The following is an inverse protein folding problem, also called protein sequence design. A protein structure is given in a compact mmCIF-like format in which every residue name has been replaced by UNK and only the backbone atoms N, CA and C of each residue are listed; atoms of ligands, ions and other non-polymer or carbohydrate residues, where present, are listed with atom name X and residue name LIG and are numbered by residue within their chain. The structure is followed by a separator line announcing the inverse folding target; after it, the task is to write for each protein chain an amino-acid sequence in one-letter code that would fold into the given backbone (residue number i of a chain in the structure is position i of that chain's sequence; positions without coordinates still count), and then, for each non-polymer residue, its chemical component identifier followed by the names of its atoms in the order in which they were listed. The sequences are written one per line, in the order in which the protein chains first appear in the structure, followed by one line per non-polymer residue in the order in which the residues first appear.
data_IF_353738162644
#
_entry.id   IF_353738162644
#
_cell.length_a   1.000
_cell.length_b   1.000
_cell.length_c   1.000
_cell.angle_alpha   90.00
_cell.angle_beta   90.00
_cell.angle_gamma   90.00
#
_symmetry.space_group_name_H-M   'P 1'
#
loop_
_entity.id
_entity.type
_entity.pdbx_description
1 polymer ?
#
# COMPACT_ATOMS: atom_id res chain seq x y z
N UNK A 1 -33.37 49.25 -23.74
CA UNK A 1 -34.24 49.59 -24.81
C UNK A 1 -34.81 48.18 -25.43
N UNK A 2 -35.61 47.78 -24.96
CA UNK A 2 -36.75 46.78 -25.43
C UNK A 2 -36.17 45.02 -25.69
N UNK A 3 -36.73 44.04 -25.53
CA UNK A 3 -37.99 43.60 -24.86
C UNK A 3 -37.94 42.01 -24.63
N UNK A 4 -38.66 41.69 -23.99
CA UNK A 4 -38.81 40.51 -23.48
C UNK A 4 -39.95 39.87 -24.89
N UNK A 5 -39.41 38.56 -24.67
CA UNK A 5 -40.83 37.76 -25.64
C UNK A 5 -40.55 35.62 -24.85
N UNK A 6 -41.70 35.56 -23.38
CA UNK A 6 -41.77 34.67 -23.35
C UNK A 6 -43.31 34.09 -24.13
N UNK A 7 -42.56 32.65 -24.55
CA UNK A 7 -43.92 31.50 -24.94
C UNK A 7 -43.97 30.46 -24.17
N UNK A 8 -44.90 30.37 -23.30
CA UNK A 8 -45.40 29.04 -22.73
C UNK A 8 -45.96 28.20 -24.09
N UNK A 9 -46.53 26.98 -24.05
CA UNK A 9 -47.41 26.33 -24.35
C UNK A 9 -47.04 24.52 -23.67
N UNK A 10 -48.17 24.48 -22.68
CA UNK A 10 -49.46 23.34 -22.58
C UNK A 10 -49.46 22.30 -23.19
N UNK A 11 -49.38 21.49 -21.81
CA UNK A 11 -49.77 20.35 -21.49
C UNK A 11 -51.26 19.66 -22.76
N UNK A 12 -50.45 18.36 -22.43
CA UNK A 12 -51.76 17.23 -23.06
C UNK A 12 -51.74 15.68 -22.33
N UNK A 13 -52.37 15.38 -21.39
CA UNK A 13 -53.04 14.27 -20.36
C UNK A 13 -53.65 13.60 -21.62
N UNK A 14 -52.86 12.28 -21.35
CA UNK A 14 -53.66 10.66 -21.75
C UNK A 14 -53.06 9.81 -20.90
N UNK A 15 -54.65 9.49 -20.10
CA UNK A 15 -54.88 8.77 -19.37
C UNK A 15 -54.95 7.65 -20.22
N UNK A 16 -54.19 6.31 -19.48
CA UNK A 16 -54.30 4.99 -20.16
C UNK A 16 -54.37 4.05 -19.18
N UNK A 17 -55.57 3.39 -18.45
CA UNK A 17 -55.25 2.82 -17.95
C UNK A 17 -55.51 1.20 -18.52
N UNK A 18 -54.10 0.79 -18.10
CA UNK A 18 -53.88 -1.01 -18.78
C UNK A 18 -53.59 -1.58 -17.23
N UNK A 19 -54.18 -2.69 -16.76
CA UNK A 19 -54.18 -3.44 -15.53
C UNK A 19 -53.30 -4.77 -16.13
N UNK A 20 -52.39 -4.71 -15.68
CA UNK A 20 -51.15 -6.40 -16.40
C UNK A 20 -50.28 -6.25 -15.25
N UNK A 21 -50.70 -7.40 -14.73
CA UNK A 21 -50.21 -8.59 -13.87
C UNK A 21 -49.05 -8.30 -13.24
N UNK A 22 -48.84 -8.68 -11.84
CA UNK A 22 -47.83 -8.72 -11.16
C UNK A 22 -46.04 -9.44 -11.12
N UNK A 23 -45.61 -8.95 -11.62
CA UNK A 23 -44.04 -8.82 -11.40
C UNK A 23 -43.84 -9.12 -9.67
N UNK A 24 -43.25 -9.72 -9.31
CA UNK A 24 -42.46 -9.67 -7.97
C UNK A 24 -41.40 -8.93 -8.49
N UNK A 25 -41.11 -7.31 -8.41
CA UNK A 25 -40.02 -6.96 -7.93
C UNK A 25 -39.04 -7.22 -7.01
N UNK A 26 -38.23 -8.64 -7.39
CA UNK A 26 -37.09 -9.43 -6.29
C UNK A 26 -35.87 -7.97 -6.92
N UNK A 27 -36.68 -7.00 -5.26
CA UNK A 27 -35.37 -5.74 -5.07
C UNK A 27 -34.37 -6.91 -4.92
N UNK A 28 -33.50 -7.15 -5.63
CA UNK A 28 -32.56 -7.80 -5.24
C UNK A 28 -31.48 -6.72 -4.83
N UNK A 29 -31.28 -6.37 -3.70
CA UNK A 29 -30.43 -5.14 -2.59
C UNK A 29 -29.07 -5.21 -3.00
N UNK A 30 -28.09 -5.18 -4.02
CA UNK A 30 -27.05 -5.65 -4.50
C UNK A 30 -26.41 -5.18 -2.85
N UNK A 31 -26.33 -5.92 -1.89
CA UNK A 31 -25.58 -6.09 -0.99
C UNK A 31 -24.18 -5.17 -1.24
N UNK A 32 -23.40 -3.92 -1.10
CA UNK A 32 -22.23 -3.57 -1.49
C UNK A 32 -20.89 -4.77 -0.62
N UNK A 33 -19.91 -5.07 -1.48
CA UNK A 33 -19.35 -6.18 -1.35
C UNK A 33 -18.11 -5.57 -0.66
N UNK A 34 -18.02 -5.45 0.50
CA UNK A 34 -16.69 -5.19 1.73
C UNK A 34 -15.79 -6.24 1.74
N UNK A 35 -14.67 -5.66 2.19
CA UNK A 35 -13.13 -6.42 2.03
C UNK A 35 -13.20 -6.68 3.80
N UNK A 36 -12.49 -8.03 4.32
CA UNK A 36 -12.02 -8.26 5.88
C UNK A 36 -10.47 -8.07 5.38
N UNK A 37 -9.64 -8.02 6.54
CA UNK A 37 -8.56 -8.55 6.92
C UNK A 37 -8.51 -9.52 7.58
N UNK A 38 -7.77 -10.61 7.59
CA UNK A 38 -7.31 -11.77 8.52
C UNK A 38 -6.95 -11.71 9.43
N UNK A 39 -6.73 -11.15 10.96
CA UNK A 39 -6.02 -10.72 12.00
C UNK A 39 -5.12 -11.61 12.28
N UNK A 40 -4.00 -11.95 11.49
CA UNK A 40 -3.13 -12.97 11.80
C UNK A 40 -2.21 -12.82 10.87
N UNK A 41 -0.77 -12.59 11.10
CA UNK A 41 0.26 -12.63 10.63
C UNK A 41 0.84 -13.74 9.86
N UNK A 42 1.48 -13.83 8.86
CA UNK A 42 1.57 -14.99 8.27
C UNK A 42 2.97 -15.07 7.72
N UNK A 43 3.59 -14.07 8.14
CA UNK A 43 5.37 -14.05 7.93
C UNK A 43 5.70 -13.25 9.35
N UNK A 44 7.02 -13.04 9.29
CA UNK A 44 7.83 -12.01 10.25
C UNK A 44 9.11 -11.60 9.69
N UNK A 45 8.53 -9.91 9.40
CA UNK A 45 9.41 -9.71 8.70
C UNK A 45 9.97 -8.30 9.02
N UNK A 46 11.47 -7.47 9.16
CA UNK A 46 11.96 -6.00 9.65
C UNK A 46 12.10 -5.12 8.22
N UNK A 47 11.41 -4.11 8.36
CA UNK A 47 11.81 -2.86 7.24
C UNK A 47 12.75 -1.98 7.49
N UNK A 48 13.78 -1.64 6.66
CA UNK A 48 15.04 -0.84 6.76
C UNK A 48 14.83 -0.29 5.69
N UNK A 49 15.85 0.92 6.04
CA UNK A 49 16.36 1.76 4.43
C UNK A 49 16.72 1.47 3.50
N UNK A 50 16.65 1.56 2.22
CA UNK A 50 18.11 0.90 1.69
C UNK A 50 19.33 1.86 1.35
N UNK A 51 20.22 2.24 1.09
CA UNK A 51 21.18 2.66 0.68
C UNK A 51 21.87 2.68 -0.53
N UNK A 52 22.60 3.58 -0.93
CA UNK A 52 23.43 3.44 -2.65
C UNK A 52 24.62 2.98 -1.51
N UNK A 53 25.24 1.52 -2.55
CA UNK A 53 26.46 0.70 -1.70
C UNK A 53 27.61 1.92 -1.82
N UNK A 54 27.57 2.46 -2.52
CA UNK A 54 28.53 3.40 -3.13
C UNK A 54 28.76 4.70 -1.91
N UNK A 55 28.26 4.47 -1.04
CA UNK A 55 27.50 6.13 0.19
C UNK A 55 27.69 5.21 1.82
N UNK A 56 28.62 4.18 1.37
CA UNK A 56 29.17 4.13 3.55
C UNK A 56 28.42 5.22 4.01
N UNK A 57 29.30 6.61 4.38
CA UNK A 57 29.33 7.49 4.71
C UNK A 57 27.78 8.20 5.24
N UNK A 58 26.61 8.13 4.20
CA UNK A 58 25.62 7.69 4.36
C UNK A 58 24.52 6.95 5.72
N UNK A 59 25.02 5.79 4.99
CA UNK A 59 24.76 4.29 5.55
C UNK A 59 25.05 4.68 7.64
N UNK A 60 26.26 5.14 7.39
CA UNK A 60 26.50 5.13 9.20
C UNK A 60 25.44 6.15 9.84
N UNK A 61 25.08 7.51 8.72
CA UNK A 61 24.61 8.51 9.49
C UNK A 61 23.18 8.54 9.68
N UNK A 62 22.37 7.40 8.21
CA UNK A 62 20.86 6.57 8.52
C UNK A 62 20.83 5.57 9.74
N UNK A 63 21.85 5.10 10.16
CA UNK A 63 22.08 4.18 11.40
C UNK A 63 22.09 5.11 13.03
N UNK A 64 22.76 6.39 12.39
CA UNK A 64 23.00 7.05 13.20
C UNK A 64 21.76 8.00 14.13
N UNK A 65 20.83 8.04 12.81
CA UNK A 65 19.79 8.80 12.92
C UNK A 65 18.52 8.13 13.33
N UNK A 66 18.37 7.04 13.19
CA UNK A 66 17.47 5.66 13.66
C UNK A 66 18.03 5.75 14.93
N UNK A 67 19.01 5.31 15.12
CA UNK A 67 19.17 5.08 16.77
C UNK A 67 18.42 6.24 17.54
N UNK A 68 19.08 7.54 17.16
CA UNK A 68 18.52 8.74 17.81
C UNK A 68 17.12 8.83 17.80
N UNK A 69 16.50 8.88 16.89
CA UNK A 69 15.00 8.56 16.74
C UNK A 69 14.33 7.87 17.35
N UNK A 70 14.92 6.35 17.71
CA UNK A 70 14.44 5.41 18.25
C UNK A 70 14.88 6.09 20.29
N UNK A 71 15.79 6.71 20.46
CA UNK A 71 16.20 6.69 22.09
C UNK A 71 15.66 8.16 22.34
N UNK A 72 15.20 9.05 21.28
CA UNK A 72 14.69 9.98 22.18
C UNK A 72 13.01 10.36 21.91
N UNK A 73 12.16 9.22 21.32
CA UNK A 73 11.00 8.91 21.42
C UNK A 73 10.25 9.50 19.91
N UNK A 74 11.04 9.79 18.71
CA UNK A 74 10.39 10.66 18.04
C UNK A 74 10.17 9.68 17.00
N UNK A 75 10.67 8.17 16.82
CA UNK A 75 10.07 7.16 16.01
C UNK A 75 8.59 6.74 16.89
N UNK A 76 8.89 6.94 17.49
CA UNK A 76 6.90 6.30 18.60
C UNK A 76 6.37 7.58 18.48
N UNK A 77 6.38 8.70 18.47
CA UNK A 77 5.30 9.81 18.00
C UNK A 77 4.51 9.60 16.64
N UNK A 78 5.94 9.51 15.68
CA UNK A 78 5.78 9.36 14.36
C UNK A 78 4.70 8.08 14.50
N UNK A 79 4.48 6.85 15.10
CA UNK A 79 4.15 5.36 14.78
C UNK A 79 2.70 5.81 15.27
N UNK A 80 2.75 6.54 17.04
CA UNK A 80 1.53 6.60 17.48
C UNK A 80 1.09 7.78 16.37
N UNK A 81 1.20 8.52 15.57
CA UNK A 81 0.37 9.44 14.78
C UNK A 81 -0.62 9.06 14.03
N UNK A 82 0.54 7.88 12.97
CA UNK A 82 0.04 7.43 12.07
C UNK A 82 -0.94 6.23 12.21
N UNK A 83 -0.87 5.28 13.24
CA UNK A 83 -1.62 4.12 13.96
C UNK A 83 -2.64 4.38 14.78
N UNK A 84 -2.67 5.40 14.92
CA UNK A 84 -3.59 6.46 16.40
C UNK A 84 -4.41 6.95 15.47
N UNK A 85 -4.14 7.26 13.99
CA UNK A 85 -5.61 8.03 13.24
C UNK A 85 -5.07 9.42 14.06
N UNK A 86 -3.93 9.88 13.81
CA UNK A 86 -3.43 11.39 14.21
C UNK A 86 -3.41 12.41 12.98
N UNK A 87 -3.04 13.40 12.70
CA UNK A 87 -3.63 14.04 11.26
C UNK A 87 -1.92 14.09 11.12
N UNK A 88 -2.09 13.51 9.26
CA UNK A 88 -0.52 13.36 8.82
C UNK A 88 0.07 14.53 8.48
N UNK A 89 1.36 14.60 8.74
CA UNK A 89 2.31 15.70 8.48
C UNK A 89 2.67 16.17 7.14
N UNK A 90 2.16 16.95 6.04
CA UNK A 90 2.55 16.75 4.76
C UNK A 90 4.30 16.96 4.41
N UNK A 91 4.84 16.58 3.59
CA UNK A 91 6.01 16.80 3.41
C UNK A 91 6.23 17.35 2.04
N UNK A 92 7.14 18.30 1.43
CA UNK A 92 7.35 18.74 0.88
C UNK A 92 8.52 17.97 -0.02
N UNK A 93 8.91 17.60 -1.38
CA UNK A 93 9.89 17.63 -2.28
C UNK A 93 10.24 18.86 -2.96
N UNK A 94 11.12 19.19 -2.95
CA UNK A 94 12.18 19.97 -3.71
C UNK A 94 11.93 19.60 -5.20
N UNK A 95 12.63 20.45 -6.07
CA UNK A 95 12.92 19.87 -7.63
C UNK A 95 14.35 19.54 -7.30
N UNK A 96 14.82 18.34 -8.32
CA UNK A 96 16.12 17.81 -8.09
C UNK A 96 16.91 18.59 -9.32
N UNK A 97 18.05 19.23 -8.51
CA UNK A 97 19.13 19.66 -9.02
C UNK A 97 20.24 19.35 -8.45
N UNK A 98 21.11 18.80 -9.53
CA UNK A 98 22.57 18.05 -8.99
C UNK A 98 23.60 19.05 -8.88
N UNK A 99 23.16 20.47 -8.93
CA UNK A 99 23.89 21.44 -8.56
C UNK A 99 24.09 21.57 -6.73
N UNK A 100 22.81 21.47 -6.08
CA UNK A 100 22.83 21.67 -5.00
C UNK A 100 23.05 20.31 -3.91
N UNK A 101 23.22 20.45 -2.64
CA UNK A 101 23.13 18.99 -1.69
C UNK A 101 21.59 18.93 -1.46
N UNK A 102 21.46 17.34 -2.02
CA UNK A 102 20.00 16.76 -1.74
C UNK A 102 20.04 15.38 -1.39
N UNK A 103 19.42 15.31 -0.79
CA UNK A 103 18.92 13.70 -0.42
C UNK A 103 17.73 13.42 -1.11
N UNK A 104 18.26 12.17 -1.83
CA UNK A 104 17.66 11.89 -3.00
C UNK A 104 16.66 10.71 -2.37
N UNK A 105 15.53 10.84 -2.69
CA UNK A 105 14.91 9.16 -1.90
C UNK A 105 13.53 8.81 -2.97
N UNK A 106 14.27 7.47 -2.73
CA UNK A 106 13.35 6.83 -3.92
C UNK A 106 12.13 6.09 -3.19
N UNK A 107 10.83 6.00 -3.75
CA UNK A 107 10.05 5.61 -2.75
C UNK A 107 8.63 5.12 -3.70
N UNK A 108 7.51 4.31 -2.90
CA UNK A 108 6.33 3.92 -4.33
C UNK A 108 5.22 4.64 -3.31
N UNK A 109 5.00 5.68 -3.21
CA UNK A 109 3.98 6.62 -2.12
C UNK A 109 2.36 6.12 -2.89
N UNK A 110 2.02 4.97 -2.49
CA UNK A 110 0.94 3.89 -2.70
C UNK A 110 0.80 2.87 -1.70
N UNK A 111 1.47 2.80 -0.46
CA UNK A 111 1.65 2.68 0.52
C UNK A 111 1.12 2.83 2.16
N UNK A 112 0.25 3.26 2.30
CA UNK A 112 -0.24 3.74 3.33
C UNK A 112 -0.24 2.73 4.54
N UNK A 113 0.19 2.84 5.81
CA UNK A 113 0.65 4.71 6.73
C UNK A 113 2.12 4.91 5.92
N UNK A 114 2.90 4.42 5.77
CA UNK A 114 4.51 4.42 5.30
C UNK A 114 4.59 5.36 3.91
N UNK A 115 4.07 5.64 3.40
CA UNK A 115 4.54 6.59 1.87
C UNK A 115 3.31 6.43 1.32
N UNK A 116 2.45 7.57 1.40
CA UNK A 116 1.07 7.59 -0.14
C UNK A 116 0.54 9.21 -0.38
N UNK A 117 0.02 9.49 -0.56
CA UNK A 117 -0.20 10.93 -1.50
C UNK A 117 -1.56 11.42 -0.64
N UNK A 118 -1.73 12.41 -0.45
CA UNK A 118 -2.72 13.14 0.35
C UNK A 118 -2.66 14.46 -0.78
N UNK A 119 -3.77 14.66 -1.43
CA UNK A 119 -3.74 15.65 -2.76
C UNK A 119 -2.40 15.95 -3.41
N UNK A 120 -1.62 16.84 -3.35
CA UNK A 120 -0.26 16.85 -3.65
C UNK A 120 0.81 16.56 -3.10
N UNK A 121 0.50 16.61 -1.79
CA UNK A 121 1.73 16.59 -0.39
C UNK A 121 1.86 15.17 -0.70
N UNK A 122 2.89 14.59 -0.07
CA UNK A 122 3.47 13.34 0.37
C UNK A 122 3.75 13.39 2.13
N UNK A 123 2.88 12.02 1.85
CA UNK A 123 2.54 11.84 3.64
C UNK A 123 2.91 10.32 3.89
N UNK A 124 3.07 10.37 5.30
CA UNK A 124 3.37 8.77 5.89
C UNK A 124 4.68 8.74 6.88
N UNK A 125 4.20 7.81 7.32
CA UNK A 125 5.70 7.52 8.47
C UNK A 125 7.14 7.45 7.68
N UNK A 126 7.38 6.94 6.49
CA UNK A 126 8.57 6.66 5.77
C UNK A 126 8.83 8.49 5.41
N UNK A 127 7.93 9.03 4.71
CA UNK A 127 7.86 10.24 4.30
C UNK A 127 8.23 11.57 5.38
N UNK A 128 8.13 11.26 6.62
CA UNK A 128 8.30 12.10 7.71
C UNK A 128 9.04 11.64 8.05
N UNK A 129 10.02 10.92 8.34
CA UNK A 129 11.44 10.04 8.12
C UNK A 129 12.39 10.30 7.70
N UNK A 130 12.10 10.55 6.18
CA UNK A 130 12.70 11.10 5.14
C UNK A 130 12.98 12.65 5.37
N UNK A 131 12.06 13.46 5.36
CA UNK A 131 12.53 14.72 6.19
C UNK A 131 13.15 14.86 6.83
N UNK A 132 13.23 14.44 8.33
CA UNK A 132 13.46 14.51 8.93
C UNK A 132 14.95 13.99 9.41
N UNK A 133 15.29 13.20 8.43
CA UNK A 133 17.00 12.50 7.59
C UNK A 133 17.70 14.02 7.28
N UNK A 134 16.33 14.23 6.05
CA UNK A 134 16.99 15.41 5.26
C UNK A 134 17.77 16.25 6.12
N UNK A 135 16.58 17.57 6.96
CA UNK A 135 17.00 17.68 7.89
C UNK A 135 17.87 18.06 8.73
N UNK A 136 18.43 16.53 9.68
CA UNK A 136 19.81 16.16 10.10
C UNK A 136 20.67 16.49 9.51
N UNK A 137 20.81 15.71 8.46
CA UNK A 137 21.85 15.89 6.98
C UNK A 137 22.10 17.22 6.82
N UNK A 138 21.32 18.20 6.87
CA UNK A 138 21.49 19.55 5.81
C UNK A 138 21.47 19.88 4.89
N UNK A 139 20.26 18.68 4.39
CA UNK A 139 20.23 18.69 2.71
C UNK A 139 18.60 19.01 2.50
N UNK A 140 18.67 19.29 1.26
CA UNK A 140 17.49 19.61 1.08
C UNK A 140 16.75 18.25 0.13
N UNK A 141 15.13 18.26 0.56
CA UNK A 141 14.70 16.31 0.33
C UNK A 141 14.25 16.79 -1.08
N UNK A 142 14.66 15.07 -1.74
CA UNK A 142 14.02 15.12 -2.97
C UNK A 142 13.12 13.66 -3.02
N UNK A 143 11.99 13.95 -3.48
CA UNK A 143 11.63 12.63 -3.24
C UNK A 143 11.04 11.99 -4.64
N UNK A 144 11.76 10.39 -5.25
CA UNK A 144 11.52 10.38 -6.28
C UNK A 144 10.22 9.40 -6.08
N UNK A 145 9.05 9.62 -6.95
CA UNK A 145 8.09 8.64 -6.55
C UNK A 145 7.99 7.99 -7.58
N UNK A 146 7.82 5.91 -7.66
CA UNK A 146 8.34 5.52 -8.81
C UNK A 146 7.49 4.01 -8.69
N UNK A 147 7.30 3.18 -9.67
CA UNK A 147 6.72 1.76 -9.19
C UNK A 147 7.40 0.78 -8.00
N UNK A 148 7.20 0.39 -7.22
CA UNK A 148 7.95 -0.41 -6.16
C UNK A 148 9.43 -1.20 -7.02
N UNK A 149 8.82 -2.13 -7.64
CA UNK A 149 9.83 -2.87 -7.88
C UNK A 149 11.17 -2.05 -8.69
N UNK A 150 10.95 -0.84 -9.23
CA UNK A 150 12.23 0.40 -9.42
C UNK A 150 13.17 0.77 -8.36
N UNK A 151 12.48 0.93 -6.91
CA UNK A 151 13.31 1.61 -6.33
C UNK A 151 14.49 1.21 -5.57
N UNK A 152 14.47 0.19 -5.17
CA UNK A 152 16.08 -0.52 -4.71
C UNK A 152 16.99 -0.36 -6.09
N UNK A 153 16.13 -0.91 -7.59
CA UNK A 153 17.41 -0.72 -8.74
C UNK A 153 17.73 0.94 -9.20
N UNK A 154 16.28 2.24 -8.70
CA UNK A 154 16.85 3.07 -8.60
C UNK A 154 18.17 3.41 -7.75
N UNK A 155 18.28 2.88 -6.77
CA UNK A 155 19.35 3.51 -5.36
C UNK A 155 20.61 3.03 -6.62
N UNK A 156 20.72 1.62 -6.45
CA UNK A 156 21.85 0.63 -7.11
C UNK A 156 22.34 1.36 -8.44
N UNK A 157 21.26 1.91 -8.99
CA UNK A 157 22.06 2.92 -10.16
C UNK A 157 22.34 4.43 -9.77
N UNK A 158 22.50 4.36 -8.58
CA UNK A 158 22.63 5.82 -8.40
C UNK A 158 22.19 7.02 -8.58
N UNK A 159 20.67 6.43 -9.22
CA UNK A 159 19.88 7.93 -9.45
C UNK A 159 18.95 8.43 -8.11
N UNK A 160 19.04 7.81 -6.74
CA UNK A 160 18.80 8.09 -6.20
C UNK A 160 19.36 7.70 -4.92
N UNK A 161 19.34 8.45 -3.44
CA UNK A 161 20.67 7.66 -2.80
C UNK A 161 20.32 6.75 -1.61
N UNK A 162 18.99 7.39 -1.73
CA UNK A 162 17.91 5.98 -0.65
C UNK A 162 17.15 5.51 -0.86
N UNK A 163 16.49 4.47 -0.56
CA UNK A 163 15.07 3.72 -0.63
C UNK A 163 14.42 3.87 0.62
N UNK A 164 13.31 4.40 0.71
CA UNK A 164 12.57 4.73 1.95
C UNK A 164 11.01 4.26 1.31
N UNK A 165 10.43 2.87 1.64
CA UNK A 165 9.21 2.86 0.89
C UNK A 165 8.75 1.11 1.84
N UNK A 166 8.60 1.42 2.84
CA UNK A 166 8.21 -0.06 3.68
C UNK A 166 8.79 -1.30 3.18
N UNK A 167 10.22 -1.59 2.92
CA UNK A 167 11.48 -2.21 2.55
C UNK A 167 11.68 -3.21 3.27
N UNK A 168 11.46 -4.24 2.83
CA UNK A 168 11.79 -5.65 3.61
C UNK A 168 13.12 -6.31 3.37
N UNK A 169 13.84 -6.32 5.05
CA UNK A 169 15.16 -6.72 4.38
C UNK A 169 15.17 -7.85 3.47
N UNK A 170 15.64 -7.88 2.56
CA UNK A 170 16.09 -9.73 1.12
C UNK A 170 17.18 -9.01 1.10
N UNK A 171 17.91 -10.79 0.60
CA UNK A 171 19.20 -10.83 -0.23
C UNK A 171 18.94 -10.66 -1.44
N UNK A 172 17.95 -10.69 -2.47
CA UNK A 172 17.64 -9.94 -3.40
C UNK A 172 17.51 -8.74 -3.61
N UNK A 173 17.21 -7.95 -2.85
CA UNK A 173 17.24 -6.39 -2.13
C UNK A 173 19.11 -5.67 -2.19
N UNK A 174 19.40 -6.43 -1.23
CA UNK A 174 20.99 -6.13 -1.07
C UNK A 174 21.38 -6.55 -2.33
N UNK A 175 21.11 -7.44 -3.47
CA UNK A 175 22.04 -6.97 -4.67
C UNK A 175 22.07 -5.45 -4.90
N UNK A 176 21.34 -4.66 -4.71
CA UNK A 176 21.14 -3.35 -5.02
C UNK A 176 21.90 -2.35 -3.82
N UNK A 177 20.98 -2.82 -2.86
CA UNK A 177 21.13 -1.40 -1.99
C UNK A 177 22.06 -2.11 -0.51
N UNK A 178 22.43 -1.36 0.43
CA UNK A 178 23.10 -2.05 1.35
C UNK A 178 21.73 -1.26 2.69
N UNK A 179 21.28 -2.07 3.02
CA UNK A 179 20.59 -1.95 4.24
C UNK A 179 20.69 -1.36 5.59
N UNK A 180 19.96 -0.13 6.05
CA UNK A 180 20.32 0.67 7.27
C UNK A 180 19.75 -0.68 8.49
N UNK A 181 20.24 -0.07 9.56
CA UNK A 181 19.39 -0.47 11.03
C UNK A 181 17.64 -0.74 10.88
N UNK A 182 17.32 -2.29 11.37
CA UNK A 182 15.16 -2.16 11.01
C UNK A 182 14.96 -0.72 11.79
N UNK A 183 13.72 -0.71 11.36
CA UNK A 183 12.83 0.54 12.26
C UNK A 183 11.66 -0.15 12.35
N UNK A 184 11.07 -1.21 11.87
CA UNK A 184 9.72 -1.71 12.27
C UNK A 184 9.27 -3.06 11.60
N UNK A 185 8.69 -3.91 12.66
CA UNK A 185 8.61 -5.15 12.89
C UNK A 185 7.13 -5.33 11.32
N UNK A 186 7.32 -6.02 10.23
CA UNK A 186 6.13 -5.89 9.29
C UNK A 186 5.58 -7.55 9.23
N UNK A 187 4.33 -7.70 8.78
CA UNK A 187 4.35 -9.35 8.16
C UNK A 187 3.22 -9.10 7.25
N UNK A 188 3.07 -9.91 6.45
CA UNK A 188 1.86 -10.29 5.64
C UNK A 188 0.50 -10.80 5.81
N UNK A 189 -0.38 -10.10 5.30
CA UNK A 189 -1.58 -10.84 6.28
C UNK A 189 -2.94 -10.79 4.34
N UNK A 190 -3.87 -11.54 4.83
CA UNK A 190 -4.94 -11.82 3.91
C UNK A 190 -5.82 -11.12 3.75
N UNK A 191 -6.24 -10.22 2.58
CA UNK A 191 -7.66 -9.65 2.67
C UNK A 191 -8.64 -10.90 1.90
N UNK A 192 -9.61 -10.68 2.57
CA UNK A 192 -10.91 -11.69 1.78
C UNK A 192 -12.29 -11.00 1.56
N UNK A 193 -12.78 -11.40 0.82
CA UNK A 193 -14.55 -10.54 0.90
C UNK A 193 -15.12 -10.63 2.06
N UNK A 194 -15.85 -9.70 2.45
CA UNK A 194 -16.54 -9.70 3.49
C UNK A 194 -17.62 -11.07 3.99
N UNK A 195 -17.85 -11.96 2.92
CA UNK A 195 -19.09 -13.16 2.80
C UNK A 195 -18.05 -14.49 2.50
N UNK A 196 -16.49 -14.18 2.54
CA UNK A 196 -15.97 -15.06 2.81
C UNK A 196 -15.89 -16.07 3.62
N UNK A 197 -15.83 -17.18 4.05
CA UNK A 197 -16.20 -19.04 4.58
C UNK A 197 -15.37 -19.40 5.07
N UNK A 198 -14.07 -19.02 4.02
CA UNK A 198 -12.87 -19.85 4.19
C UNK A 198 -12.03 -20.11 5.33
N UNK A 199 -11.72 -18.30 5.43
CA UNK A 199 -10.41 -17.77 6.00
C UNK A 199 -11.35 -17.09 7.43
N UNK A 200 -12.36 -16.51 7.18
CA UNK A 200 -13.35 -15.88 8.51
C UNK A 200 -12.72 -15.75 9.83
N UNK A 201 -12.62 -17.38 10.31
CA UNK A 201 -12.69 -17.83 11.37
C UNK A 201 -11.51 -18.49 11.94
N UNK A 202 -10.47 -18.51 10.85
CA UNK A 202 -9.16 -18.67 11.05
C UNK A 202 -8.51 -17.81 11.71
N UNK A 203 -7.31 -18.41 12.96
CA UNK A 203 -6.33 -17.50 14.22
C UNK A 203 -5.13 -18.04 14.56
N UNK A 204 -5.14 -19.13 13.43
CA UNK A 204 -4.01 -20.00 13.34
C UNK A 204 -2.99 -19.88 12.36
N UNK A 205 -1.59 -19.06 11.87
CA UNK A 205 -0.79 -19.15 10.73
C UNK A 205 -0.85 -19.85 9.74
N UNK A 206 -0.11 -21.32 11.29
CA UNK A 206 0.16 -22.31 10.14
C UNK A 206 -1.63 -23.01 9.58
N UNK A 207 -2.68 -22.74 9.85
CA UNK A 207 -3.89 -23.33 9.52
C UNK A 207 -4.26 -22.54 7.86
N UNK A 208 -4.11 -20.98 8.10
CA UNK A 208 -4.04 -20.52 7.04
C UNK A 208 -2.90 -20.71 5.86
N UNK A 209 -1.59 -20.92 5.92
CA UNK A 209 -1.00 -21.30 5.37
C UNK A 209 -1.03 -22.67 4.57
N UNK A 210 -1.71 -23.58 5.28
CA UNK A 210 -2.23 -24.66 5.08
C UNK A 210 -3.25 -24.91 4.18
N UNK A 211 -4.63 -23.54 3.96
CA UNK A 211 -5.28 -23.64 3.50
C UNK A 211 -5.00 -23.13 2.11
N UNK A 212 -4.11 -22.02 1.89
CA UNK A 212 -3.84 -21.47 0.73
C UNK A 212 -2.71 -22.02 0.00
N UNK A 213 -2.41 -23.30 0.62
CA UNK A 213 -1.40 -24.26 0.05
C UNK A 213 -2.47 -25.34 -0.98
N UNK A 214 -3.23 -25.70 -0.40
CA UNK A 214 -4.70 -26.22 -0.87
C UNK A 214 -5.08 -26.05 -2.07
N UNK A 215 -4.89 -24.44 -2.17
CA UNK A 215 -5.87 -23.72 -3.19
C UNK A 215 -5.08 -23.97 -4.82
N UNK A 216 -6.09 -24.13 -5.32
CA UNK A 216 -5.69 -24.56 -6.97
C UNK A 216 -5.59 -23.19 -7.76
N UNK A 217 -5.03 -23.41 -9.12
CA UNK A 217 -4.72 -22.65 -10.15
C UNK A 217 -6.06 -21.64 -10.99
N UNK A 218 -7.32 -22.18 -10.08
CA UNK A 218 -8.49 -21.51 -10.77
C UNK A 218 -8.70 -20.28 -9.39
N UNK A 219 -8.20 -20.43 -8.12
CA UNK A 219 -8.06 -19.20 -7.48
C UNK A 219 -7.06 -18.33 -8.11
N UNK A 220 -7.20 -16.61 -7.66
CA UNK A 220 -6.62 -16.01 -8.08
C UNK A 220 -6.00 -15.15 -7.46
N UNK A 221 -5.01 -14.81 -6.96
CA UNK A 221 -4.58 -14.28 -5.16
C UNK A 221 -3.74 -12.73 -6.08
N UNK A 222 -4.47 -11.89 -5.91
CA UNK A 222 -3.88 -10.53 -5.76
C UNK A 222 -2.69 -9.73 -4.94
N UNK A 223 -1.47 -9.62 -5.49
CA UNK A 223 -0.21 -8.38 -5.13
C UNK A 223 -0.04 -7.36 -5.63
N UNK A 224 0.66 -6.55 -4.95
CA UNK A 224 1.41 -5.43 -5.03
C UNK A 224 3.03 -5.95 -5.89
N UNK A 225 2.87 -5.70 -7.11
CA UNK A 225 4.38 -6.45 -8.04
C UNK A 225 5.71 -5.53 -7.19
N UNK A 226 6.48 -6.83 -7.12
CA UNK A 226 8.26 -6.75 -6.11
C UNK A 226 7.47 -6.84 -4.57
N UNK A 227 6.60 -7.19 -3.86
CA UNK A 227 6.47 -6.84 -2.40
C UNK A 227 6.98 -8.31 -1.97
N UNK A 228 7.24 -8.84 -0.81
CA UNK A 228 7.01 -9.80 0.00
C UNK A 228 5.73 -10.99 -0.40
N UNK A 229 4.90 -10.16 -0.16
CA UNK A 229 3.22 -11.03 -0.52
C UNK A 229 3.39 -11.08 -1.87
N UNK A 230 3.98 -10.46 -3.09
CA UNK A 230 4.61 -10.87 -4.48
C UNK A 230 4.97 -12.35 -4.40
N UNK A 231 6.34 -12.26 -3.63
CA UNK A 231 7.26 -13.45 -3.51
C UNK A 231 6.68 -14.66 -2.64
N UNK A 232 5.46 -14.16 -1.66
CA UNK A 232 4.88 -15.05 -0.80
C UNK A 232 4.16 -16.42 -1.89
N UNK A 233 3.28 -15.29 -2.41
CA UNK A 233 2.67 -16.30 -3.70
C UNK A 233 2.98 -17.24 -4.74
N UNK A 234 4.27 -16.79 -5.04
CA UNK A 234 5.19 -16.79 -6.33
C UNK A 234 6.03 -17.81 -6.19
N UNK A 235 6.59 -18.07 -4.61
CA UNK A 235 7.62 -18.21 -3.83
C UNK A 235 9.07 -17.89 -4.26
N UNK A 236 9.79 -17.68 -2.97
CA UNK A 236 11.51 -17.41 -3.23
C UNK A 236 12.16 -18.18 -2.23
N UNK A 237 13.33 -18.46 -2.27
CA UNK A 237 13.99 -19.06 -2.07
C UNK A 237 14.93 -18.50 -1.17
N UNK A 238 15.06 -16.97 -1.09
CA UNK A 238 15.79 -16.14 -0.53
C UNK A 238 15.12 -16.10 1.17
N UNK A 239 13.31 -15.56 1.39
CA UNK A 239 12.65 -15.52 1.93
C UNK A 239 11.90 -16.70 2.82
N UNK A 240 12.17 -17.78 1.73
CA UNK A 240 11.82 -19.33 2.27
C UNK A 240 10.50 -19.73 2.18
N UNK A 241 9.73 -19.12 1.21
CA UNK A 241 8.38 -19.33 0.59
C UNK A 241 8.43 -20.03 -0.33
N UNK A 242 7.42 -21.19 0.06
CA UNK A 242 7.06 -22.53 -1.33
C UNK A 242 6.72 -21.71 -2.41
N UNK A 243 6.18 -21.04 -2.26
CA UNK A 243 4.96 -20.50 -3.35
C UNK A 243 3.49 -21.03 -3.44
N UNK A 244 2.84 -21.03 -3.96
CA UNK A 244 1.27 -20.96 -3.90
C UNK A 244 0.87 -21.68 -5.18
N UNK A 245 0.13 -22.49 -5.47
CA UNK A 245 -0.30 -23.47 -6.48
C UNK A 245 -1.53 -22.28 -7.49
N UNK A 246 -2.23 -21.39 -6.70
CA UNK A 246 -2.99 -20.51 -6.94
C UNK A 246 -2.37 -19.39 -8.14
N UNK A 247 -3.44 -19.01 -8.55
CA UNK A 247 -2.73 -17.56 -9.71
C UNK A 247 -2.51 -16.25 -9.24
N UNK A 248 -0.97 -15.96 -9.53
CA UNK A 248 -0.27 -14.61 -8.88
C UNK A 248 -0.86 -13.44 -9.76
N UNK A 249 -1.88 -12.18 -9.16
CA UNK A 249 -2.12 -11.74 -9.82
C UNK A 249 -1.44 -10.24 -9.47
N UNK A 250 -0.60 -9.56 -9.97
CA UNK A 250 -0.14 -8.79 -10.08
C UNK A 250 -0.72 -7.12 -10.28
N UNK A 251 -0.46 -6.43 -9.40
CA UNK A 251 -0.85 -4.96 -9.49
C UNK A 251 -0.09 -3.86 -9.22
N UNK A 252 -0.13 -2.72 -9.66
CA UNK A 252 1.12 -1.37 -8.81
C UNK A 252 0.87 -0.89 -7.86
N UNK A 253 -0.42 -1.25 -7.12
CA UNK A 253 -1.05 -1.32 -5.91
C UNK A 253 -1.62 -1.95 -5.11
N UNK A 254 -1.71 -1.84 -3.72
CA UNK A 254 -2.88 -3.07 -3.24
C UNK A 254 -4.07 -2.61 -3.18
N UNK A 255 -4.33 -0.84 -2.81
CA UNK A 255 -5.96 -0.73 -3.70
C UNK A 255 -6.43 -0.98 -4.81
N UNK A 256 -5.39 -1.39 -5.52
CA UNK A 256 -6.04 -1.97 -7.02
C UNK A 256 -6.03 -3.56 -7.33
N UNK A 257 -5.48 -4.15 -6.14
CA UNK A 257 -6.08 -5.41 -5.96
C UNK A 257 -7.05 -5.87 -5.04
N UNK A 258 -7.22 -4.54 -3.82
CA UNK A 258 -8.82 -5.02 -3.01
C UNK A 258 -9.53 -4.70 -4.21
N UNK A 259 -9.74 -3.61 -5.02
CA UNK A 259 -10.80 -2.84 -5.67
C UNK A 259 -11.41 -4.53 -6.78
N UNK A 260 -10.30 -4.53 -7.07
CA UNK A 260 -10.64 -6.16 -8.15
C UNK A 260 -10.34 -7.35 -7.83
N UNK A 261 -10.54 -7.21 -6.52
CA UNK A 261 -11.36 -8.65 -5.61
C UNK A 261 -12.53 -7.85 -5.12
N UNK A 262 -12.86 -6.90 -4.66
CA UNK A 262 -14.54 -6.51 -4.72
C UNK A 262 -15.06 -6.71 -5.95
N UNK A 263 -14.70 -5.98 -7.21
CA UNK A 263 -15.27 -6.67 -8.79
C UNK A 263 -15.28 -7.77 -9.07
N UNK A 264 -14.81 -8.74 -8.20
CA UNK A 264 -14.96 -10.67 -8.15
C UNK A 264 -14.21 -11.08 -9.50
N UNK A 265 -12.93 -10.15 -10.15
CA UNK A 265 -12.02 -10.64 -11.07
C UNK A 265 -10.72 -11.45 -10.39
N UNK A 266 -10.66 -11.16 -9.10
CA UNK A 266 -9.42 -12.14 -8.12
C UNK A 266 -10.21 -12.46 -6.84
N UNK A 267 -9.80 -13.60 -6.13
CA UNK A 267 -10.69 -14.01 -4.88
C UNK A 267 -9.79 -13.18 -4.12
N UNK A 268 -8.41 -13.20 -3.64
CA UNK A 268 -7.69 -12.79 -2.41
C UNK A 268 -6.99 -11.64 -2.82
N UNK A 269 -6.35 -10.97 -1.82
CA UNK A 269 -4.92 -10.13 -1.85
C UNK A 269 -4.12 -10.41 -0.45
N UNK A 270 -2.93 -10.81 -0.98
CA UNK A 270 -1.57 -10.72 0.30
C UNK A 270 -0.80 -9.17 -0.21
N UNK A 271 -0.87 -8.85 1.15
CA UNK A 271 -0.15 -7.52 1.38
C UNK A 271 0.01 -7.30 2.44
N UNK A 272 1.02 -6.60 2.91
CA UNK A 272 1.47 -6.17 4.22
C UNK A 272 0.20 -5.85 5.08
N UNK A 273 0.43 -5.96 6.74
CA UNK A 273 -0.61 -5.68 8.10
C UNK A 273 -1.21 -4.28 7.88
N UNK A 274 -0.12 -3.33 7.76
CA UNK A 274 -0.56 -2.13 8.15
C UNK A 274 -1.32 -1.28 6.86
N UNK A 275 -0.94 -1.66 6.04
CA UNK A 275 -1.27 -1.08 4.46
C UNK A 275 -2.81 -2.13 4.18
N UNK A 276 -2.76 -3.06 4.53
CA UNK A 276 -4.05 -4.16 4.60
C UNK A 276 -5.45 -3.47 5.18
N UNK A 277 -4.54 -3.00 6.55
CA UNK A 277 -5.67 -2.32 6.96
C UNK A 277 -6.52 -0.92 6.48
N UNK A 278 -5.27 -0.23 6.23
CA UNK A 278 -5.62 1.06 6.08
C UNK A 278 -6.35 0.99 4.74
N UNK A 279 -6.29 0.14 3.11
CA UNK A 279 -6.53 0.03 2.24
C UNK A 279 -8.67 -0.41 2.65
N UNK A 280 -8.18 -1.30 3.16
CA UNK A 280 -9.61 -1.96 3.55
C UNK A 280 -10.28 -1.01 4.19
N UNK A 281 -9.80 -0.69 5.08
CA UNK A 281 -10.83 0.92 5.95
C UNK A 281 -11.33 1.54 4.85
N UNK A 282 -10.09 2.39 4.14
CA UNK A 282 -10.34 3.13 3.01
C UNK A 282 -11.58 2.97 2.21
N UNK A 283 -11.21 1.64 1.54
CA UNK A 283 -12.36 1.33 0.43
C UNK A 283 -14.06 1.01 1.04
N UNK A 284 -13.84 0.59 2.17
CA UNK A 284 -15.03 -0.18 2.79
C UNK A 284 -16.02 1.80 3.01
N UNK A 285 -15.22 2.13 3.43
CA UNK A 285 -15.94 3.63 3.62
C UNK A 285 -16.21 4.66 2.19
N UNK A 286 -16.10 4.15 1.58
CA UNK A 286 -16.35 4.14 -0.24
C UNK A 286 -17.55 4.08 -0.56
N UNK A 287 -17.90 2.72 -0.15
CA UNK A 287 -18.98 1.52 -0.63
C UNK A 287 -20.02 2.26 0.26
#
# INVERSE_FOLDING_TARGET
MKKLLAAALSVVLAAGLLAGCGSKDSDAGSSKKTAEVIDVDLTDEEYAFGVDKSQPELLEQVNTFISKIKEDGTLDEIFDKYFGGGEPTPVESAALDESKDQLVVATNAAFEPFEYMQGDAYVGIDMEIAALLAEELGQELVIQNMNFDAVCLSVGQQKCDIAMAGLTVSEERKEYVTFSDTYYQASQRLIVPSDDTTFKDMTDAEEIAAALAELDSSVKIGVQQGTTGNSYVEGSEDLGFPGLEATCQTYKSGSLAVQDMLNGNIDYVIIDAAPAAAITEAINEMQ
#
